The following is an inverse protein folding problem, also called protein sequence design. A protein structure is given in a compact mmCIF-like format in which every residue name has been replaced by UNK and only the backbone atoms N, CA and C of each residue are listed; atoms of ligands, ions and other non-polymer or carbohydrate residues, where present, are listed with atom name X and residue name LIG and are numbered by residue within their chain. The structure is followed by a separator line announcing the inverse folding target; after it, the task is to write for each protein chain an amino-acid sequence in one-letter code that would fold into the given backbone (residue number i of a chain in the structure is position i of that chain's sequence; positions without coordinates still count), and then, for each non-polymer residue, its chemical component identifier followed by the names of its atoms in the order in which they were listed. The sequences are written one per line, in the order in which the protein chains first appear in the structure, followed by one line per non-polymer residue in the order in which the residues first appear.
data_IF_466072929079
#
_entry.id   IF_466072929079
#
_cell.length_a   1.000
_cell.length_b   1.000
_cell.length_c   1.000
_cell.angle_alpha   90.00
_cell.angle_beta   90.00
_cell.angle_gamma   90.00
#
_symmetry.space_group_name_H-M   'P 1'
#
loop_
_entity.id
_entity.type
_entity.pdbx_description
1 polymer ?
#
# COMPACT_ATOMS: atom_id res chain seq x y z
N UNK A 1 -3.71 -24.93 -12.95
CA UNK A 1 -4.47 -25.08 -12.19
C UNK A 1 -4.65 -23.65 -11.55
N UNK A 2 -5.32 -22.57 -11.97
CA UNK A 2 -5.33 -21.32 -11.44
C UNK A 2 -6.27 -21.28 -10.25
N UNK A 3 -6.04 -21.33 -9.09
CA UNK A 3 -6.72 -20.86 -8.61
C UNK A 3 -7.19 -19.57 -8.05
N UNK A 4 -8.86 -19.19 -8.73
CA UNK A 4 -9.17 -17.26 -8.81
C UNK A 4 -9.69 -17.30 -7.13
N UNK A 5 -8.99 -16.30 -6.56
CA UNK A 5 -10.07 -15.75 -5.36
C UNK A 5 -10.53 -14.38 -5.56
N UNK A 6 -11.49 -14.92 -5.06
CA UNK A 6 -12.25 -12.56 -4.64
C UNK A 6 -11.54 -12.23 -3.59
N UNK A 7 -11.00 -10.66 -4.87
CA UNK A 7 -10.37 -9.50 -4.11
C UNK A 7 -10.92 -8.34 -3.87
N UNK A 8 -10.97 -8.37 -2.38
CA UNK A 8 -11.44 -7.56 -1.70
C UNK A 8 -10.59 -6.20 -1.56
N UNK A 9 -10.93 -5.26 -2.75
CA UNK A 9 -10.05 -4.00 -3.16
C UNK A 9 -10.06 -3.11 -1.48
N UNK A 10 -10.96 -3.34 -0.25
CA UNK A 10 -10.93 -2.71 0.58
C UNK A 10 -10.21 -3.41 1.71
N UNK A 11 -9.69 -3.99 1.93
CA UNK A 11 -8.22 -5.07 2.32
C UNK A 11 -7.09 -5.26 2.21
N UNK A 12 -7.21 -5.58 0.80
CA UNK A 12 -6.05 -6.33 -0.15
C UNK A 12 -4.95 -5.69 -0.21
N UNK A 13 -3.99 -5.50 -0.12
CA UNK A 13 -2.56 -4.56 0.16
C UNK A 13 -2.36 -4.77 -1.30
N UNK A 14 -2.41 -5.50 -1.96
CA UNK A 14 -1.87 -6.15 -3.52
C UNK A 14 -2.77 -5.03 -4.53
N UNK A 15 -3.92 -4.98 -4.11
CA UNK A 15 -4.85 -4.46 -4.89
C UNK A 15 -5.97 -3.56 -4.56
N UNK A 16 -5.27 -2.99 -3.01
CA UNK A 16 -5.91 -1.83 -2.30
C UNK A 16 -6.59 -0.91 -3.18
N UNK A 17 -8.18 -0.49 -3.06
CA UNK A 17 -8.95 0.83 -3.65
C UNK A 17 -9.33 0.21 -5.24
N UNK A 18 -8.56 -0.76 -5.95
CA UNK A 18 -8.57 -1.37 -6.98
C UNK A 18 -7.25 -2.83 -7.70
N UNK A 19 -7.21 -2.52 -9.34
CA UNK A 19 -6.38 -3.29 -9.68
C UNK A 19 -5.02 -3.29 -9.81
N UNK A 20 -4.16 -3.45 -9.27
CA UNK A 20 -2.55 -3.05 -9.71
C UNK A 20 -2.00 -3.23 -10.81
N UNK A 21 -2.28 -4.12 -11.77
CA UNK A 21 -2.52 -4.35 -12.88
C UNK A 21 -2.81 -3.27 -13.76
N UNK A 22 -3.10 -2.30 -13.22
CA UNK A 22 -3.97 -0.54 -13.94
C UNK A 22 -2.45 0.12 -13.39
N UNK A 23 -2.43 -0.05 -12.15
CA UNK A 23 -1.61 1.24 -11.58
C UNK A 23 -1.44 0.61 -10.07
N UNK A 24 0.02 0.16 -10.47
CA UNK A 24 0.28 -0.36 -8.68
C UNK A 24 1.45 0.67 -8.13
N UNK A 25 1.31 1.62 -8.50
CA UNK A 25 1.69 2.80 -7.07
C UNK A 25 0.55 3.40 -6.84
N UNK A 26 -0.60 3.59 -7.23
CA UNK A 26 -2.02 3.65 -6.42
C UNK A 26 -2.56 2.91 -5.26
N UNK A 27 -2.35 1.63 -6.20
CA UNK A 27 -3.02 0.07 -5.81
C UNK A 27 -2.43 -1.12 -5.20
N UNK A 28 -0.98 -1.21 -5.23
CA UNK A 28 -0.51 -2.07 -4.90
C UNK A 28 0.61 -1.04 -3.77
N UNK A 29 0.21 -0.99 -2.21
CA UNK A 29 0.28 -0.47 -1.17
C UNK A 29 1.99 -1.40 -0.86
N UNK A 30 2.17 -2.26 -0.86
CA UNK A 30 3.61 -2.81 -0.64
C UNK A 30 4.39 -1.85 -2.00
N UNK A 31 4.49 -1.57 -2.82
CA UNK A 31 5.15 -0.72 -3.67
C UNK A 31 6.00 0.32 -3.41
N UNK A 32 5.44 0.79 -2.05
CA UNK A 32 5.87 2.04 -1.75
C UNK A 32 7.04 1.81 -0.93
N UNK A 33 7.99 2.03 -1.35
CA UNK A 33 9.57 2.28 -1.10
C UNK A 33 9.84 2.67 0.54
N UNK A 34 10.24 2.35 0.95
CA UNK A 34 10.97 2.87 2.62
C UNK A 34 10.02 2.63 3.54
N UNK A 35 8.83 1.88 3.29
CA UNK A 35 7.76 1.34 4.37
C UNK A 35 8.03 0.29 5.01
N UNK A 36 7.90 0.43 6.77
CA UNK A 36 8.06 -1.29 7.23
C UNK A 36 6.89 -1.44 7.67
N UNK A 37 5.52 -0.75 8.08
CA UNK A 37 3.89 -1.12 7.77
C UNK A 37 3.33 -0.51 7.40
N UNK A 38 2.16 -0.97 6.16
CA UNK A 38 1.36 -0.59 5.39
C UNK A 38 -0.02 -1.31 5.86
N UNK A 39 -0.96 -0.03 5.71
CA UNK A 39 -2.30 -1.42 5.73
C UNK A 39 -3.25 -0.74 4.56
N UNK A 40 -4.51 -1.22 3.94
CA UNK A 40 -4.88 -1.24 3.45
C UNK A 40 -6.74 -1.14 4.10
N UNK A 41 -7.09 0.81 3.96
CA UNK A 41 -7.87 0.85 4.76
C UNK A 41 -9.06 1.32 4.06
N UNK A 42 -9.99 1.04 3.88
CA UNK A 42 -11.13 1.36 2.64
C UNK A 42 -10.57 1.79 1.69
N UNK A 43 -9.76 1.04 0.70
CA UNK A 43 -9.40 1.01 -0.65
C UNK A 43 -8.47 1.87 -0.24
N UNK A 44 -7.80 2.66 0.36
CA UNK A 44 -6.56 3.54 0.59
C UNK A 44 -5.07 2.91 1.57
N UNK A 45 -4.31 2.75 0.74
CA UNK A 45 -2.54 2.25 1.74
C UNK A 45 -2.95 3.80 2.12
N UNK A 46 -2.56 2.86 3.82
CA UNK A 46 -2.14 3.87 4.82
C UNK A 46 -0.88 3.51 5.36
N UNK A 47 0.26 4.24 5.46
CA UNK A 47 0.84 4.07 6.24
C UNK A 47 1.12 3.77 7.71
N UNK A 48 1.74 2.83 7.98
CA UNK A 48 1.99 3.49 9.82
C UNK A 48 3.30 3.21 10.52
N UNK A 49 3.93 3.04 9.51
CA UNK A 49 5.27 2.51 9.74
C UNK A 49 6.46 2.81 9.00
N UNK A 50 7.31 3.96 9.16
CA UNK A 50 8.79 3.93 8.25
C UNK A 50 9.74 3.01 8.41
N UNK A 51 10.36 2.99 7.78
CA UNK A 51 11.63 1.99 7.84
C UNK A 51 12.56 2.84 8.58
N UNK A 52 13.55 2.71 9.35
CA UNK A 52 14.24 3.58 10.40
C UNK A 52 15.26 4.30 9.44
N UNK A 53 15.30 5.54 9.70
CA UNK A 53 16.19 6.32 9.07
C UNK A 53 14.83 7.56 8.06
N UNK A 54 14.00 7.04 7.63
CA UNK A 54 13.02 7.71 7.14
C UNK A 54 11.54 8.47 7.97
N UNK A 55 10.68 9.25 7.93
CA UNK A 55 10.16 10.05 8.54
C UNK A 55 8.49 10.07 7.29
N UNK A 56 7.81 9.72 7.88
CA UNK A 56 6.53 9.86 7.45
C UNK A 56 5.93 11.03 6.87
N UNK A 57 5.50 11.30 5.98
CA UNK A 57 4.51 12.33 5.52
C UNK A 57 3.89 12.65 6.26
N UNK A 58 2.79 13.62 6.21
CA UNK A 58 1.61 14.29 6.75
C UNK A 58 0.50 13.85 5.89
N UNK A 59 0.74 13.92 4.48
CA UNK A 59 -0.11 12.58 3.82
C UNK A 59 -0.31 11.09 4.18
N UNK A 60 0.66 10.45 4.90
CA UNK A 60 0.73 9.48 5.23
C UNK A 60 0.57 8.10 4.10
N UNK A 61 1.15 8.93 3.15
CA UNK A 61 1.41 8.35 2.05
C UNK A 61 2.68 7.80 1.25
N UNK A 62 3.66 8.75 1.62
CA UNK A 62 5.36 8.53 1.46
C UNK A 62 6.11 8.52 2.76
N UNK A 63 6.94 7.23 2.91
CA UNK A 63 8.18 7.52 3.82
C UNK A 63 9.51 8.33 2.84
N UNK A 64 9.93 9.62 3.15
CA UNK A 64 11.03 10.39 2.89
C UNK A 64 11.88 10.28 3.96
N UNK A 65 13.09 10.42 3.67
CA UNK A 65 14.62 10.32 4.17
C UNK A 65 14.57 11.83 4.84
N UNK A 66 14.91 11.79 6.02
CA UNK A 66 14.87 12.99 7.19
C UNK A 66 15.96 13.80 6.27
#
# INVERSE_FOLDING_TARGET
NDEYECVDFKSDLDNCGGCSSLDPGRYNCRAIPHVSSVACVSGQCVITACQPGYTLQADMQICTSA
#
